data_IF_711680603139
#
_entry.id   IF_711680603139
#
_cell.length_a   1.000
_cell.length_b   1.000
_cell.length_c   1.000
_cell.angle_alpha   90.00
_cell.angle_beta   90.00
_cell.angle_gamma   90.00
#
_symmetry.space_group_name_H-M   'P 1'
#
loop_
_entity.id
_entity.type
_entity.pdbx_description
1 polymer ?
#
# COMPACT_ATOMS: atom_id res chain seq x y z
N UNK A 1 14.71 -59.18 -6.21
CA UNK A 1 14.63 -59.32 -7.46
C UNK A 1 14.11 -58.49 -8.08
N UNK A 2 14.45 -58.49 -9.02
CA UNK A 2 14.06 -57.45 -10.48
C UNK A 2 13.25 -56.03 -10.69
N UNK A 3 14.27 -55.05 -11.26
CA UNK A 3 14.78 -55.19 -12.71
C UNK A 3 13.19 -54.69 -13.87
N UNK A 4 13.93 -54.16 -14.47
CA UNK A 4 13.29 -52.95 -16.10
C UNK A 4 14.45 -52.03 -15.72
N UNK A 5 15.26 -52.65 -16.79
CA UNK A 5 16.21 -51.51 -17.57
C UNK A 5 15.78 -51.19 -18.80
N UNK A 6 15.81 -49.90 -18.83
CA UNK A 6 15.12 -49.20 -20.58
C UNK A 6 16.09 -48.17 -20.73
N UNK A 7 17.02 -48.41 -22.31
CA UNK A 7 18.03 -47.54 -22.65
C UNK A 7 17.79 -46.83 -23.64
N UNK A 8 18.42 -45.85 -23.12
CA UNK A 8 18.96 -44.70 -24.19
C UNK A 8 18.16 -44.24 -25.67
N UNK A 9 17.64 -43.21 -25.78
CA UNK A 9 18.74 -42.17 -27.27
C UNK A 9 18.91 -41.35 -26.61
N UNK A 10 20.30 -41.14 -27.19
CA UNK A 10 20.99 -39.95 -27.27
C UNK A 10 20.85 -38.86 -28.72
N UNK A 11 19.99 -37.67 -28.19
CA UNK A 11 20.13 -36.90 -29.75
C UNK A 11 20.79 -35.80 -29.11
N UNK A 12 22.24 -35.91 -29.92
CA UNK A 12 22.97 -34.43 -29.66
C UNK A 12 22.60 -33.66 -31.14
N UNK A 13 21.98 -32.60 -30.72
CA UNK A 13 22.35 -31.68 -32.03
C UNK A 13 22.87 -30.56 -31.10
N UNK A 14 24.31 -30.58 -31.70
CA UNK A 14 25.10 -29.11 -31.73
C UNK A 14 24.86 -28.39 -32.19
N UNK A 15 24.12 -27.66 -32.04
CA UNK A 15 24.15 -26.06 -32.22
C UNK A 15 25.23 -24.92 -32.14
N UNK A 16 26.37 -25.30 -33.12
CA UNK A 16 27.40 -23.42 -32.91
C UNK A 16 26.43 -22.52 -33.17
N UNK A 17 26.60 -22.30 -32.18
CA UNK A 17 25.80 -20.32 -31.56
C UNK A 17 27.83 -19.45 -31.80
N UNK A 18 27.79 -18.98 -32.25
CA UNK A 18 29.41 -18.13 -31.99
C UNK A 18 28.68 -17.39 -30.63
N UNK A 19 30.44 -17.54 -30.00
CA UNK A 19 30.66 -16.12 -28.75
C UNK A 19 30.87 -15.12 -29.13
N UNK A 20 29.85 -14.42 -28.58
CA UNK A 20 29.92 -12.34 -28.43
C UNK A 20 30.84 -12.63 -27.28
N UNK A 21 32.10 -12.75 -27.38
CA UNK A 21 33.05 -12.14 -26.48
C UNK A 21 32.88 -10.22 -26.15
N UNK A 22 32.15 -9.89 -25.44
CA UNK A 22 31.74 -8.47 -25.22
C UNK A 22 33.44 -8.33 -24.19
N UNK A 23 34.66 -8.64 -24.03
CA UNK A 23 35.37 -7.79 -23.74
C UNK A 23 35.23 -6.36 -23.63
N UNK A 24 35.06 -5.91 -22.90
CA UNK A 24 34.44 -3.84 -23.04
C UNK A 24 36.01 -3.41 -22.52
N UNK A 25 36.58 -2.76 -23.64
CA UNK A 25 37.95 -1.96 -23.34
C UNK A 25 38.04 -1.26 -22.13
N UNK A 26 38.49 -1.77 -20.58
CA UNK A 26 38.28 -0.68 -19.72
C UNK A 26 39.66 0.47 -19.82
N UNK A 27 39.04 1.58 -20.98
CA UNK A 27 39.50 2.66 -21.07
C UNK A 27 39.01 3.30 -19.78
N UNK A 28 39.82 4.62 -19.46
CA UNK A 28 39.07 5.95 -18.28
C UNK A 28 37.93 6.03 -18.94
N UNK A 29 37.30 6.31 -17.28
CA UNK A 29 35.62 6.70 -17.70
C UNK A 29 35.61 7.50 -18.53
N UNK A 30 34.71 8.01 -19.86
CA UNK A 30 34.34 8.67 -20.39
C UNK A 30 33.64 9.90 -19.68
N UNK A 31 33.70 11.17 -19.89
CA UNK A 31 32.95 12.12 -19.05
C UNK A 31 31.50 11.54 -19.28
N UNK A 32 30.09 11.85 -18.41
CA UNK A 32 29.01 11.64 -18.56
C UNK A 32 28.20 12.41 -18.74
N UNK A 33 27.96 12.45 -19.92
CA UNK A 33 27.25 13.41 -21.27
C UNK A 33 25.58 14.16 -20.18
N UNK A 34 26.02 15.46 -19.49
CA UNK A 34 25.25 16.49 -18.87
C UNK A 34 23.93 17.23 -19.53
N UNK A 35 24.35 16.98 -20.85
CA UNK A 35 23.06 17.76 -21.72
C UNK A 35 21.67 17.06 -21.61
N UNK A 36 20.92 17.37 -21.28
CA UNK A 36 19.43 17.94 -21.11
C UNK A 36 18.84 16.89 -22.47
N UNK A 37 18.58 15.61 -22.16
CA UNK A 37 18.09 14.60 -22.62
C UNK A 37 16.52 15.06 -23.23
N UNK A 38 16.26 15.88 -24.42
CA UNK A 38 14.72 16.37 -24.16
C UNK A 38 14.01 14.70 -24.27
N UNK A 39 12.97 14.81 -22.85
CA UNK A 39 11.99 13.71 -23.44
C UNK A 39 11.51 13.12 -24.16
N UNK A 40 11.60 11.98 -25.07
CA UNK A 40 10.54 11.49 -26.40
C UNK A 40 9.19 11.98 -26.15
N UNK A 41 8.91 12.57 -27.32
CA UNK A 41 7.80 13.84 -27.20
C UNK A 41 6.91 11.62 -27.26
N UNK A 42 5.49 11.92 -26.65
CA UNK A 42 4.89 10.39 -26.76
C UNK A 42 4.46 10.65 -28.39
N UNK A 43 4.52 9.24 -29.00
CA UNK A 43 4.34 9.43 -30.49
C UNK A 43 2.57 8.85 -30.34
N UNK A 44 1.61 9.47 -30.69
CA UNK A 44 0.25 9.62 -31.09
C UNK A 44 -0.04 8.18 -31.73
N UNK A 45 0.62 7.63 -32.29
CA UNK A 45 0.21 6.74 -33.30
C UNK A 45 0.46 5.39 -32.29
N UNK A 46 1.40 5.39 -31.17
CA UNK A 46 1.67 4.41 -30.38
C UNK A 46 0.15 3.83 -29.46
N UNK A 47 -0.63 2.70 -29.26
CA UNK A 47 -1.53 2.69 -28.74
C UNK A 47 -1.38 2.49 -27.05
N UNK A 48 -1.49 3.46 -26.32
CA UNK A 48 -1.54 3.59 -24.70
C UNK A 48 -2.25 2.52 -24.27
N UNK A 49 -1.42 1.63 -23.68
CA UNK A 49 -1.94 1.01 -22.68
C UNK A 49 -3.40 1.13 -21.74
N UNK A 50 -4.53 0.66 -22.15
CA UNK A 50 -6.06 0.93 -21.67
C UNK A 50 -5.65 0.85 -20.16
N UNK A 51 -6.07 2.04 -19.45
CA UNK A 51 -5.78 2.31 -17.93
C UNK A 51 -6.51 0.83 -17.26
N UNK A 52 -6.71 -0.17 -17.43
CA UNK A 52 -6.88 -1.30 -16.85
C UNK A 52 -5.52 -2.14 -16.51
N UNK A 53 -4.36 -1.49 -15.87
CA UNK A 53 -3.14 -1.85 -15.91
C UNK A 53 -3.54 -2.43 -14.24
N UNK A 54 -2.36 -3.63 -14.10
CA UNK A 54 -2.71 -4.00 -12.34
C UNK A 54 -2.66 -2.95 -11.45
N UNK A 55 -1.34 -2.16 -11.35
CA UNK A 55 -0.92 -1.08 -10.94
C UNK A 55 -2.54 -0.08 -10.95
N UNK A 56 -2.73 0.14 -12.06
CA UNK A 56 -4.52 0.90 -11.69
C UNK A 56 -4.93 0.65 -10.80
N UNK A 57 -5.41 -0.80 -11.05
CA UNK A 57 -6.68 -1.42 -10.00
C UNK A 57 -5.95 -1.40 -8.57
N UNK A 58 -4.97 -1.92 -8.41
CA UNK A 58 -4.54 -1.58 -7.00
C UNK A 58 -4.32 0.00 -6.09
N UNK A 59 -4.03 0.78 -7.12
CA UNK A 59 -4.56 2.31 -6.53
C UNK A 59 -5.97 2.65 -6.42
N UNK A 60 -6.62 1.69 -7.12
CA UNK A 60 -8.48 2.08 -6.96
C UNK A 60 -8.49 1.62 -6.20
N UNK A 61 -8.39 0.16 -5.39
CA UNK A 61 -8.78 -0.81 -4.54
C UNK A 61 -8.19 0.20 -2.90
N UNK A 62 -6.86 0.43 -3.19
CA UNK A 62 -6.23 1.88 -2.07
C UNK A 62 -7.16 2.70 -1.91
N UNK A 63 -7.33 3.42 -2.72
CA UNK A 63 -8.49 5.06 -2.85
C UNK A 63 -10.05 4.40 -2.36
N UNK A 64 -10.58 3.24 -2.93
CA UNK A 64 -12.08 2.26 -2.21
C UNK A 64 -12.11 2.47 -0.74
N UNK A 65 -10.75 1.67 -0.49
CA UNK A 65 -10.20 1.25 1.20
C UNK A 65 -10.39 2.63 1.95
N UNK A 66 -9.67 3.77 1.82
CA UNK A 66 -10.09 4.93 2.37
C UNK A 66 -10.89 5.98 2.08
N UNK A 67 -12.14 5.81 1.25
CA UNK A 67 -12.99 6.48 0.38
C UNK A 67 -14.08 7.51 1.81
N UNK A 68 -14.82 6.37 1.84
CA UNK A 68 -16.07 6.60 3.35
C UNK A 68 -16.03 5.66 3.74
N UNK A 69 -16.42 5.95 5.34
CA UNK A 69 -17.42 5.16 6.10
C UNK A 69 -18.71 4.51 5.45
N UNK A 70 -18.26 3.42 4.72
CA UNK A 70 -19.28 2.94 3.94
C UNK A 70 -20.03 1.64 4.50
N UNK A 71 -21.19 2.37 4.84
CA UNK A 71 -22.34 0.94 5.90
C UNK A 71 -22.34 -0.27 4.95
N UNK A 72 -22.25 -0.52 3.54
CA UNK A 72 -22.42 -1.44 2.89
C UNK A 72 -21.28 -2.25 2.42
N UNK A 73 -19.52 -1.94 3.02
CA UNK A 73 -18.76 -2.42 2.67
C UNK A 73 -18.71 -3.74 4.23
N UNK A 74 -17.92 -4.55 3.71
CA UNK A 74 -17.53 -5.46 4.39
C UNK A 74 -16.12 -5.63 4.99
N UNK A 75 -16.30 -4.89 5.97
CA UNK A 75 -14.53 -4.46 6.44
C UNK A 75 -13.34 -5.99 6.89
N UNK A 76 -14.11 -7.24 6.70
CA UNK A 76 -13.31 -8.08 6.42
C UNK A 76 -12.65 -8.78 5.15
N UNK A 77 -13.55 -8.50 4.36
CA UNK A 77 -13.14 -8.55 2.98
C UNK A 77 -11.79 -7.27 2.51
N UNK A 78 -12.60 -5.92 3.36
CA UNK A 78 -11.22 -4.86 3.14
C UNK A 78 -10.17 -4.95 3.87
N UNK A 79 -10.40 -5.63 4.68
CA UNK A 79 -8.87 -5.81 5.53
C UNK A 79 -8.11 -7.43 5.09
N UNK A 80 -8.65 -7.93 4.44
CA UNK A 80 -7.97 -9.14 3.72
C UNK A 80 -7.38 -8.45 2.27
N UNK A 81 -7.66 -7.54 1.34
CA UNK A 81 -7.61 -6.59 0.49
C UNK A 81 -6.13 -5.62 1.15
N UNK A 82 -6.18 -5.33 2.11
CA UNK A 82 -5.35 -4.84 2.55
C UNK A 82 -3.90 -5.39 3.17
N UNK A 83 -4.07 -6.56 3.64
CA UNK A 83 -3.32 -7.41 4.21
C UNK A 83 -2.42 -8.11 2.49
N UNK A 84 -3.52 -8.32 1.59
CA UNK A 84 -2.42 -8.43 0.06
C UNK A 84 -1.58 -7.52 -0.18
N UNK A 85 -1.91 -6.26 -0.12
CA UNK A 85 -1.45 -5.13 -0.40
C UNK A 85 -0.09 -4.55 0.85
N UNK A 86 -0.73 -4.71 1.76
CA UNK A 86 0.46 -4.33 2.82
C UNK A 86 1.74 -5.55 2.36
N UNK A 87 1.26 -6.94 2.04
CA UNK A 87 2.55 -7.50 1.96
C UNK A 87 3.20 -7.44 0.51
N UNK A 88 2.79 -6.85 -0.35
CA UNK A 88 3.22 -6.61 -1.60
C UNK A 88 4.39 -5.24 -1.20
N UNK A 89 3.42 -4.27 -0.57
CA UNK A 89 4.35 -2.82 -0.81
C UNK A 89 5.18 -2.64 0.45
N UNK A 90 5.06 -3.84 1.78
CA UNK A 90 6.34 -3.59 2.84
C UNK A 90 5.43 -2.89 3.71
N UNK A 91 4.27 -2.77 3.89
CA UNK A 91 3.09 -1.50 4.43
C UNK A 91 2.83 -2.10 5.79
N UNK A 92 2.31 -1.48 6.45
CA UNK A 92 1.29 -1.56 7.59
C UNK A 92 -0.18 -1.16 7.58
N UNK A 93 -1.03 -1.50 8.03
CA UNK A 93 -2.96 -1.23 7.96
C UNK A 93 -2.60 -0.38 9.22
N UNK A 94 -3.75 0.36 8.74
CA UNK A 94 -4.69 1.44 9.51
C UNK A 94 -5.90 1.38 9.74
N UNK A 95 -6.55 0.51 10.78
CA UNK A 95 -8.05 0.52 10.64
C UNK A 95 -8.24 1.73 11.07
N UNK A 96 -9.25 2.69 10.53
CA UNK A 96 -9.53 4.09 11.44
C UNK A 96 -11.82 3.54 11.28
N UNK A 97 -11.70 3.84 12.75
CA UNK A 97 -13.09 3.41 12.87
C UNK A 97 -13.59 4.68 12.82
N UNK A 98 -14.77 4.88 12.34
CA UNK A 98 -15.70 5.92 12.21
C UNK A 98 -17.12 5.74 12.30
N UNK A 99 -17.88 6.72 11.33
CA UNK A 99 -18.76 6.60 11.32
C UNK A 99 -19.08 7.87 9.96
N UNK A 100 -20.18 7.61 8.60
CA UNK A 100 -20.06 8.83 7.84
C UNK A 100 -20.72 10.19 7.93
N UNK A 101 -21.14 10.61 9.40
CA UNK A 101 -20.34 12.07 9.49
C UNK A 101 -19.82 12.08 10.71
N UNK A 102 -18.92 11.75 10.69
CA UNK A 102 -17.76 12.30 11.34
C UNK A 102 -16.80 13.49 11.09
N UNK A 103 -17.14 14.13 11.46
CA UNK A 103 -16.04 15.76 11.39
C UNK A 103 -14.98 15.31 11.85
N UNK A 104 -14.22 15.12 13.14
CA UNK A 104 -12.77 14.91 13.15
C UNK A 104 -12.17 13.50 12.29
N UNK A 105 -12.63 12.95 11.66
CA UNK A 105 -12.23 11.72 10.72
C UNK A 105 -11.99 12.27 9.23
N UNK A 106 -12.84 13.38 8.82
CA UNK A 106 -12.83 14.29 8.14
C UNK A 106 -11.65 15.59 8.06
N UNK A 107 -11.85 15.97 9.41
CA UNK A 107 -10.15 16.81 9.36
C UNK A 107 -9.20 15.68 9.49
N UNK A 108 -9.01 14.84 10.12
CA UNK A 108 -8.16 13.93 9.93
C UNK A 108 -7.72 13.27 8.72
N UNK A 109 -8.27 13.15 7.83
CA UNK A 109 -8.09 12.94 6.56
C UNK A 109 -7.81 14.36 5.65
N UNK A 110 -8.34 15.47 5.70
CA UNK A 110 -8.18 16.66 5.16
C UNK A 110 -6.78 16.89 5.01
N UNK A 111 -6.21 16.84 6.22
CA UNK A 111 -4.83 16.75 7.27
C UNK A 111 -3.58 16.72 6.36
N UNK A 112 -3.79 15.06 6.69
CA UNK A 112 -3.24 14.02 5.88
C UNK A 112 -3.03 14.69 4.40
N UNK A 113 -3.93 15.14 3.44
CA UNK A 113 -4.38 15.04 2.07
C UNK A 113 -3.83 16.44 1.74
N UNK A 114 -3.86 17.04 2.73
CA UNK A 114 -3.43 18.52 2.54
C UNK A 114 -1.82 18.85 2.42
N UNK A 115 -1.22 17.81 2.90
CA UNK A 115 0.77 17.77 3.05
C UNK A 115 0.75 16.87 2.45
N UNK A 116 1.53 17.53 1.59
CA UNK A 116 2.19 16.71 0.54
C UNK A 116 2.86 15.46 1.11
N UNK A 117 4.33 15.73 1.79
CA UNK A 117 4.87 14.84 2.84
C UNK A 117 4.28 13.96 3.70
N UNK A 118 3.32 14.20 4.28
CA UNK A 118 2.26 12.99 5.23
C UNK A 118 1.59 12.09 4.22
N UNK A 119 0.58 12.78 2.97
CA UNK A 119 0.21 11.47 1.90
C UNK A 119 1.20 11.26 1.16
N UNK A 120 2.94 11.35 1.17
CA UNK A 120 3.44 10.75 0.32
C UNK A 120 4.46 9.44 1.46
N UNK A 121 3.91 10.02 2.67
CA UNK A 121 4.47 9.11 3.85
C UNK A 121 3.02 7.60 3.84
N UNK A 122 1.72 8.44 4.34
CA UNK A 122 0.86 7.31 4.56
C UNK A 122 1.23 6.31 3.49
N UNK A 123 1.02 6.72 1.91
CA UNK A 123 1.04 6.28 0.98
C UNK A 123 1.90 5.09 0.38
N UNK A 124 2.97 4.86 1.12
CA UNK A 124 4.68 4.99 0.76
C UNK A 124 4.33 3.66 2.55
N UNK A 125 4.15 4.05 3.50
CA UNK A 125 4.21 3.20 4.86
C UNK A 125 2.61 2.34 5.06
N UNK A 126 1.52 2.70 4.32
CA UNK A 126 0.18 1.94 5.14
C UNK A 126 -0.45 1.79 4.60
N UNK A 127 -1.55 1.30 4.26
CA UNK A 127 -2.67 0.70 3.99
C UNK A 127 -4.04 1.00 4.97
N UNK A 128 -4.61 2.32 4.57
CA UNK A 128 -5.87 3.18 4.95
C UNK A 128 -6.89 2.55 5.34
N UNK A 129 -7.64 1.67 5.75
CA UNK A 129 -8.74 1.24 5.92
C UNK A 129 -9.89 2.05 6.60
N UNK A 130 -10.62 2.52 5.74
CA UNK A 130 -12.03 3.35 6.86
C UNK A 130 -12.91 1.88 7.10
N UNK A 131 -13.37 1.84 8.40
CA UNK A 131 -14.71 1.21 8.88
C UNK A 131 -15.43 1.62 9.53
N UNK A 132 -16.79 1.72 9.06
CA UNK A 132 -17.87 2.18 9.45
C UNK A 132 -18.23 1.41 10.87
N UNK A 133 -18.15 1.28 11.95
CA UNK A 133 -18.62 0.93 13.02
C UNK A 133 -19.75 0.73 13.86
N UNK A 134 -20.71 1.72 13.22
CA UNK A 134 -21.82 1.51 13.68
C UNK A 134 -22.92 1.40 12.05
N UNK A 135 -22.08 0.73 11.11
CA UNK A 135 -23.23 -0.22 10.31
C UNK A 135 -23.66 -1.31 11.28
N UNK A 136 -24.57 -1.72 11.32
CA UNK A 136 -25.11 -3.44 11.89
C UNK A 136 -24.50 -4.70 11.19
N UNK A 137 -24.27 -4.19 9.90
CA UNK A 137 -23.58 -5.86 9.12
C UNK A 137 -21.90 -5.59 10.04
N UNK A 138 -21.40 -5.06 10.38
CA UNK A 138 -20.19 -4.94 11.13
C UNK A 138 -19.72 -4.84 12.34
N UNK A 139 -20.90 -5.31 12.90
CA UNK A 139 -20.62 -5.40 14.55
C UNK A 139 -19.81 -6.69 15.12
N UNK A 140 -20.08 -7.85 13.79
CA UNK A 140 -19.04 -9.05 14.28
C UNK A 140 -17.36 -8.41 14.07
N UNK A 141 -17.79 -7.69 13.21
CA UNK A 141 -15.73 -7.40 12.99
C UNK A 141 -16.07 -6.56 14.09
N UNK A 142 -16.48 -5.31 14.04
CA UNK A 142 -15.99 -4.59 15.55
C UNK A 142 -16.16 -4.92 16.85
N UNK A 143 -16.75 -6.10 16.89
CA UNK A 143 -16.51 -6.64 18.24
C UNK A 143 -15.19 -7.21 18.49
N UNK A 144 -14.31 -7.52 17.60
CA UNK A 144 -12.76 -8.13 17.48
C UNK A 144 -11.51 -6.61 17.93
N UNK A 145 -12.32 -5.24 18.07
CA UNK A 145 -11.75 -4.34 18.37
C UNK A 145 -12.85 -3.50 19.76
N UNK A 146 -12.82 -4.57 20.99
CA UNK A 146 -13.68 -3.65 21.28
C UNK A 146 -13.60 -2.37 21.89
N UNK A 147 -12.33 -1.89 22.05
CA UNK A 147 -12.26 -0.22 22.23
C UNK A 147 -12.58 0.85 21.30
N UNK A 148 -13.15 0.01 19.84
CA UNK A 148 -12.88 0.94 18.78
C UNK A 148 -14.65 1.18 18.63
N UNK A 149 -15.28 0.14 19.75
CA UNK A 149 -16.92 0.45 19.15
C UNK A 149 -17.17 1.42 20.07
N UNK A 150 -16.60 1.70 21.14
CA UNK A 150 -16.66 2.48 22.77
C UNK A 150 -16.23 4.12 22.65
N UNK A 151 -15.17 4.38 21.63
CA UNK A 151 -14.59 5.12 22.40
C UNK A 151 -14.76 6.25 21.12
N UNK A 152 -14.15 8.21 21.64
CA UNK A 152 -14.66 8.36 20.35
C UNK A 152 -14.13 8.25 19.03
N UNK A 153 -14.43 8.81 17.84
CA UNK A 153 -14.19 8.88 16.53
C UNK A 153 -13.12 9.85 16.04
N UNK A 154 -12.57 9.52 15.23
CA UNK A 154 -11.91 8.32 14.79
C UNK A 154 -11.08 7.40 16.10
N UNK A 155 -11.16 6.46 15.77
CA UNK A 155 -10.36 5.08 16.90
C UNK A 155 -9.50 4.51 15.70
N UNK A 156 -8.01 4.33 15.86
CA UNK A 156 -6.99 4.30 15.38
C UNK A 156 -6.69 2.83 15.84
N UNK A 157 -6.55 1.74 14.76
CA UNK A 157 -5.69 0.38 14.90
C UNK A 157 -4.61 -0.02 14.03
N UNK A 158 -3.63 0.34 14.62
CA UNK A 158 -2.14 0.06 13.38
C UNK A 158 -2.20 -1.60 13.88
N UNK A 159 -1.84 -2.22 12.32
CA UNK A 159 -1.97 -3.65 12.17
C UNK A 159 -0.51 -3.97 11.87
N UNK A 160 0.28 -4.58 11.98
CA UNK A 160 0.94 -5.17 10.43
C UNK A 160 0.27 -5.87 9.38
N UNK A 161 1.07 -6.66 8.50
CA UNK A 161 0.57 -7.34 7.37
C UNK A 161 0.14 -8.27 7.63
N UNK A 162 -0.45 -8.95 8.87
CA UNK A 162 -0.94 -10.48 9.30
C UNK A 162 -1.64 -10.02 10.18
N UNK A 163 -2.37 -8.99 9.67
CA UNK A 163 -3.39 -8.24 10.61
C UNK A 163 -3.09 -8.42 12.24
N UNK A 164 -1.68 -8.34 13.21
CA UNK A 164 -1.25 -8.08 14.14
C UNK A 164 -1.65 -6.91 14.38
N UNK A 165 -2.37 -6.94 15.98
CA UNK A 165 -2.19 -5.33 16.71
C UNK A 165 -0.80 -4.90 17.38
N UNK A 166 -0.45 -3.81 16.79
CA UNK A 166 0.88 -2.86 16.77
C UNK A 166 0.62 -1.73 17.81
N UNK A 167 -0.91 -1.36 17.40
CA UNK A 167 -1.46 0.02 18.43
C UNK A 167 -2.54 0.01 18.34
N UNK A 168 -3.03 0.46 19.14
CA UNK A 168 -4.75 1.07 19.18
C UNK A 168 -4.66 2.32 20.15
N UNK A 169 -5.56 3.05 19.98
CA UNK A 169 -6.18 4.35 20.03
C UNK A 169 -6.40 5.93 19.50
N UNK A 170 -6.85 6.43 20.83
CA UNK A 170 -7.97 7.68 19.78
C UNK A 170 -7.19 8.69 18.73
N UNK A 171 -7.67 8.47 17.79
CA UNK A 171 -7.23 9.19 16.79
C UNK A 171 -7.55 10.93 17.24
N UNK A 172 -8.44 11.37 18.05
CA UNK A 172 -8.22 12.59 18.92
C UNK A 172 -6.94 13.04 19.26
N UNK A 173 -5.98 12.46 19.55
CA UNK A 173 -4.74 13.18 19.45
C UNK A 173 -4.07 13.76 18.56
N UNK A 174 -4.29 13.30 17.09
CA UNK A 174 -3.94 13.61 16.42
C UNK A 174 -4.63 14.92 15.80
N UNK A 175 -5.45 15.29 16.50
CA UNK A 175 -6.11 16.97 16.00
C UNK A 175 -5.60 17.72 17.28
N UNK A 176 -5.87 19.38 17.19
CA UNK A 176 -5.88 20.09 17.95
C UNK A 176 -7.25 20.25 18.49
N UNK A 177 -6.92 21.28 19.55
CA UNK A 177 -8.14 21.45 20.39
C UNK A 177 -9.37 22.32 19.79
N UNK A 178 -8.94 22.95 18.47
CA UNK A 178 -9.74 23.80 17.21
C UNK A 178 -10.35 22.54 16.45
N UNK A 179 -9.82 20.82 16.67
CA UNK A 179 -10.53 19.90 16.20
C UNK A 179 -9.76 20.11 14.39
N UNK A 180 -9.13 20.64 14.24
CA UNK A 180 -8.15 20.74 12.43
C UNK A 180 -7.11 19.57 13.33
N UNK A 181 -6.54 19.00 11.83
CA UNK A 181 -5.54 18.72 12.12
C UNK A 181 -4.50 18.74 12.72
N UNK A 182 -3.39 17.84 13.29
CA UNK A 182 -2.17 18.33 14.14
C UNK A 182 -1.43 17.63 12.73
N UNK A 183 -0.27 18.67 12.61
CA UNK A 183 0.58 18.09 11.23
C UNK A 183 1.74 17.18 11.54
N UNK A 184 2.17 17.86 12.90
CA UNK A 184 3.19 17.36 13.85
C UNK A 184 3.13 15.95 14.07
N UNK A 185 1.68 15.80 15.07
CA UNK A 185 1.16 14.97 15.59
C UNK A 185 1.23 13.75 14.56
N UNK A 186 0.21 14.16 13.50
CA UNK A 186 0.12 13.22 12.51
C UNK A 186 1.74 12.63 12.04
N UNK A 187 2.56 13.64 11.49
CA UNK A 187 3.71 13.15 11.38
C UNK A 187 4.88 12.26 12.20
N UNK A 188 4.18 12.45 13.80
CA UNK A 188 5.01 11.56 14.60
C UNK A 188 4.44 10.10 14.55
N UNK A 189 3.13 9.96 14.62
CA UNK A 189 2.18 8.97 14.42
C UNK A 189 2.33 8.10 13.01
N UNK A 190 2.91 8.25 11.82
CA UNK A 190 3.29 7.79 10.33
C UNK A 190 4.83 7.90 10.77
N UNK A 191 5.72 8.44 11.25
CA UNK A 191 6.64 7.87 11.49
C UNK A 191 7.12 6.88 12.33
N UNK A 192 6.36 6.99 13.60
CA UNK A 192 6.47 6.22 14.82
C UNK A 192 6.18 4.80 14.03
N UNK A 193 4.95 4.69 13.48
CA UNK A 193 4.59 3.11 13.40
C UNK A 193 4.53 2.70 12.00
N UNK A 194 5.41 3.45 10.95
CA UNK A 194 5.71 2.80 9.68
C UNK A 194 6.44 1.49 10.07
N UNK A 195 6.25 0.12 8.76
CA UNK A 195 7.62 -0.58 8.93
C UNK A 195 8.79 -0.30 9.19
N UNK A 196 9.74 -0.94 9.86
CA UNK A 196 11.03 -1.12 9.66
C UNK A 196 11.52 -0.36 7.87
N UNK A 197 12.33 -0.33 7.60
CA UNK A 197 13.36 0.02 6.75
C UNK A 197 13.59 -1.51 6.29
N UNK A 198 13.79 -1.93 4.96
CA UNK A 198 14.27 -3.25 4.66
C UNK A 198 15.57 -3.48 4.75
#
# INVERSE_FOLDING_TARGET
MNGGRGALLASALALCGCGVDSRHPAGPPQPVDTTPQQAPAPDATEPVASGNTPAAADVAALAGLRAAFDPARNPADDLETAQVEARRGNRRIVLEFGEPDCAPCEALAAGIEGDAALRSRRNSAFVWVRVDRRAPGNAGFVAAYPEAADAPAPYLVVLDADAQVLHAGPGAALLRDDARADVARIREFLETWAPPAP
#
